data_IF_802827520634
#
_entry.id   IF_802827520634
#
_cell.length_a   1.000
_cell.length_b   1.000
_cell.length_c   1.000
_cell.angle_alpha   90.00
_cell.angle_beta   90.00
_cell.angle_gamma   90.00
#
_symmetry.space_group_name_H-M   'P 1'
#
loop_
_entity.id
_entity.type
_entity.pdbx_description
1 polymer ?
#
# COMPACT_ATOMS: atom_id res chain seq x y z
N UNK A 1 -10.47 15.12 -17.27
CA UNK A 1 -9.43 15.20 -16.19
C UNK A 1 -10.32 14.78 -14.75
N UNK A 2 -9.14 14.10 -14.51
CA UNK A 2 -9.91 13.26 -13.11
C UNK A 2 -10.02 14.20 -11.17
N UNK A 3 -9.55 15.01 -11.66
CA UNK A 3 -9.23 16.01 -10.68
C UNK A 3 -9.60 17.82 -10.92
N UNK A 4 -10.62 18.26 -10.74
CA UNK A 4 -10.96 19.39 -10.70
C UNK A 4 -10.13 20.67 -9.59
N UNK A 5 -10.59 20.11 -8.15
CA UNK A 5 -9.99 21.20 -7.22
C UNK A 5 -9.79 19.95 -5.79
N UNK A 6 -8.94 20.36 -5.27
CA UNK A 6 -8.30 19.68 -4.34
C UNK A 6 -8.53 20.62 -3.19
N UNK A 7 -8.22 20.21 -1.85
CA UNK A 7 -7.46 20.63 -0.76
C UNK A 7 -6.21 20.01 -0.51
N UNK A 8 -5.60 20.99 0.34
CA UNK A 8 -3.52 20.84 0.36
C UNK A 8 -4.19 20.00 1.57
N UNK A 9 -3.16 18.60 1.88
CA UNK A 9 -2.49 18.13 2.82
C UNK A 9 -1.40 18.90 4.11
N UNK A 10 -0.62 19.63 3.28
CA UNK A 10 0.05 20.25 3.84
C UNK A 10 0.92 21.68 3.04
N UNK A 11 1.83 22.86 3.68
CA UNK A 11 2.11 23.27 2.74
C UNK A 11 3.50 23.07 1.67
N UNK A 12 3.78 21.80 1.86
CA UNK A 12 4.32 21.24 0.08
C UNK A 12 2.96 20.98 -0.67
N UNK A 13 2.25 20.48 -0.24
CA UNK A 13 1.17 20.32 -1.30
C UNK A 13 0.61 20.95 -1.79
N UNK A 14 0.04 22.50 -1.04
CA UNK A 14 -0.47 23.57 -1.83
C UNK A 14 0.75 23.99 -2.79
N UNK A 15 2.16 24.16 -2.21
CA UNK A 15 3.13 24.63 -2.89
C UNK A 15 2.86 23.63 -4.53
N UNK A 16 2.85 22.16 -4.46
CA UNK A 16 3.12 21.29 -5.70
C UNK A 16 1.63 21.48 -6.06
N UNK A 17 0.33 21.62 -5.38
CA UNK A 17 -0.61 22.34 -6.33
C UNK A 17 -0.67 23.08 -7.50
N UNK A 18 -0.04 24.51 -6.49
CA UNK A 18 0.34 25.74 -7.54
C UNK A 18 1.66 25.40 -9.16
N UNK A 19 2.10 24.97 -8.58
CA UNK A 19 3.29 24.47 -9.60
C UNK A 19 2.49 23.24 -10.43
N UNK A 20 1.53 22.76 -10.24
CA UNK A 20 1.02 21.40 -11.21
C UNK A 20 -0.07 22.17 -12.13
N UNK A 21 -0.68 23.41 -11.40
CA UNK A 21 -1.97 23.88 -12.02
C UNK A 21 -3.22 23.37 -11.41
N UNK A 22 -3.24 22.99 -10.42
CA UNK A 22 -4.01 22.21 -9.62
C UNK A 22 -5.36 23.35 -8.87
N UNK A 23 -6.28 23.27 -8.69
CA UNK A 23 -7.19 24.02 -8.30
C UNK A 23 -7.47 23.97 -6.56
N UNK A 24 -7.14 24.53 -5.71
CA UNK A 24 -7.69 24.51 -4.61
C UNK A 24 -8.88 24.94 -3.89
N UNK A 25 -9.47 24.24 -3.09
CA UNK A 25 -10.79 24.78 -2.46
C UNK A 25 -10.65 24.01 -1.32
N UNK A 26 -11.48 24.65 -0.45
CA UNK A 26 -11.69 24.16 1.19
C UNK A 26 -12.95 23.10 0.95
N UNK A 27 -13.82 23.92 0.07
CA UNK A 27 -15.21 22.23 -0.18
C UNK A 27 -14.79 21.04 -1.43
N UNK A 28 -13.46 20.89 -1.57
CA UNK A 28 -12.94 19.19 -2.56
C UNK A 28 -13.01 18.22 -1.86
N UNK A 29 -14.10 17.42 -2.43
CA UNK A 29 -13.97 16.14 -1.91
C UNK A 29 -12.56 14.99 -2.38
N UNK A 30 -11.27 16.16 -2.57
CA UNK A 30 -10.21 15.32 -2.76
C UNK A 30 -9.02 16.03 -2.14
N UNK A 31 -8.11 15.31 -1.24
CA UNK A 31 -6.67 15.97 -0.63
C UNK A 31 -5.65 15.33 -1.29
N UNK A 32 -5.23 16.52 -1.64
CA UNK A 32 -3.73 16.49 -2.39
C UNK A 32 -2.65 16.38 -1.24
N UNK A 33 -1.77 15.20 -1.59
CA UNK A 33 -0.37 14.78 -0.21
C UNK A 33 0.78 14.88 -1.29
N UNK A 34 1.35 15.79 -1.25
CA UNK A 34 2.66 16.15 -2.08
C UNK A 34 3.60 15.26 -0.96
N UNK A 35 4.42 14.51 -1.46
CA UNK A 35 5.50 13.52 -0.33
C UNK A 35 5.42 11.70 -1.08
N UNK A 36 6.28 11.21 0.06
CA UNK A 36 6.28 9.49 0.03
C UNK A 36 5.46 8.70 0.08
N UNK A 37 5.37 7.02 0.22
CA UNK A 37 4.56 6.86 0.91
C UNK A 37 4.28 6.99 2.35
N UNK A 38 5.16 7.08 2.91
CA UNK A 38 4.79 8.13 4.37
C UNK A 38 3.91 8.70 4.45
N UNK A 39 3.93 9.91 3.98
CA UNK A 39 3.04 10.92 3.96
C UNK A 39 1.22 10.70 3.32
N UNK A 40 1.70 9.96 2.24
CA UNK A 40 0.22 9.06 1.85
C UNK A 40 -0.39 8.09 2.69
N UNK A 41 0.27 7.51 3.38
CA UNK A 41 -0.27 6.55 4.69
C UNK A 41 -0.73 7.16 6.23
N UNK A 42 -0.25 8.68 5.76
CA UNK A 42 -0.63 9.49 7.16
C UNK A 42 -2.05 10.20 6.59
N UNK A 43 -1.80 10.44 5.71
CA UNK A 43 -3.32 11.05 4.83
C UNK A 43 -4.20 10.16 5.23
N UNK A 44 -3.87 8.61 4.54
CA UNK A 44 -4.90 7.70 4.33
C UNK A 44 -5.59 7.57 5.95
N UNK A 45 -4.64 7.52 6.84
CA UNK A 45 -5.33 7.36 8.41
C UNK A 45 -6.35 8.39 8.58
N UNK A 46 -5.64 9.46 9.05
CA UNK A 46 -6.39 10.60 9.19
C UNK A 46 -7.46 11.52 8.50
N UNK A 47 -7.33 11.08 7.06
CA UNK A 47 -8.89 11.82 5.83
C UNK A 47 -9.72 10.89 4.87
N UNK A 48 -10.64 11.72 4.87
CA UNK A 48 -12.01 10.82 4.32
C UNK A 48 -12.21 11.43 3.50
N UNK A 49 -11.34 12.35 2.86
CA UNK A 49 -11.30 12.45 1.76
C UNK A 49 -10.79 11.95 0.34
N UNK A 50 -11.03 11.74 -0.58
CA UNK A 50 -9.86 11.14 -1.49
C UNK A 50 -8.60 11.74 -1.83
N UNK A 51 -8.25 10.91 -0.96
CA UNK A 51 -6.33 11.21 -1.20
C UNK A 51 -5.45 10.65 -2.47
N UNK A 52 -4.81 11.84 -3.14
CA UNK A 52 -4.53 12.24 -4.09
C UNK A 52 -2.67 12.20 -3.98
N UNK A 53 -1.59 11.37 -3.67
CA UNK A 53 -0.59 11.12 -3.42
C UNK A 53 0.14 11.61 -4.69
N UNK A 54 0.92 12.52 -4.89
CA UNK A 54 2.08 13.05 -5.82
C UNK A 54 3.51 12.64 -5.07
N UNK A 55 4.33 12.12 -5.69
CA UNK A 55 5.76 11.96 -5.20
C UNK A 55 6.48 12.93 -5.85
N UNK A 56 7.39 13.16 -5.40
CA UNK A 56 9.10 14.48 -5.62
C UNK A 56 9.63 13.71 -7.02
N UNK A 57 10.28 14.74 -7.05
CA UNK A 57 10.72 14.39 -8.77
C UNK A 57 11.90 13.59 -8.63
N UNK A 58 11.84 11.90 -9.10
CA UNK A 58 12.76 11.02 -8.84
C UNK A 58 12.34 10.05 -7.80
N UNK A 59 11.31 10.78 -6.90
CA UNK A 59 11.29 9.96 -6.07
C UNK A 59 9.99 8.75 -6.29
N UNK A 60 10.15 7.42 -6.67
CA UNK A 60 9.62 6.14 -6.81
C UNK A 60 8.55 6.11 -5.15
N UNK A 61 7.45 6.18 -5.53
CA UNK A 61 6.17 5.93 -4.33
C UNK A 61 5.23 4.93 -4.79
N UNK A 62 5.35 4.19 -3.95
CA UNK A 62 3.82 2.80 -4.60
C UNK A 62 2.68 2.71 -4.37
N UNK A 63 2.20 4.15 -3.65
CA UNK A 63 0.99 4.82 -3.25
C UNK A 63 0.55 5.93 -4.15
N UNK A 64 1.57 6.59 -4.26
CA UNK A 64 1.63 8.23 -5.27
C UNK A 64 0.47 7.85 -6.87
N UNK A 65 -0.46 8.60 -6.89
CA UNK A 65 -1.04 8.67 -8.44
C UNK A 65 -0.11 9.09 -9.29
N UNK A 66 0.93 9.95 -9.52
CA UNK A 66 1.77 10.20 -10.26
C UNK A 66 3.28 10.78 -9.25
N UNK A 67 4.12 11.21 -9.85
CA UNK A 67 5.28 11.73 -9.44
C UNK A 67 5.13 13.24 -10.03
N UNK A 68 5.19 14.44 -9.53
CA UNK A 68 5.41 15.62 -10.26
C UNK A 68 5.75 15.63 -11.44
N UNK A 69 6.80 15.04 -12.05
CA UNK A 69 7.12 15.14 -13.26
C UNK A 69 6.53 14.91 -14.27
N UNK A 70 5.68 13.52 -13.90
CA UNK A 70 4.69 12.56 -14.68
C UNK A 70 3.11 12.62 -14.48
N UNK A 71 2.82 13.70 -13.55
CA UNK A 71 1.47 13.98 -13.26
C UNK A 71 0.69 14.73 -14.44
N UNK A 72 1.47 15.80 -15.05
CA UNK A 72 1.02 16.27 -16.27
C UNK A 72 0.28 15.55 -17.77
N UNK A 73 0.93 14.15 -18.04
CA UNK A 73 0.85 12.88 -18.32
C UNK A 73 -0.30 12.00 -18.02
N UNK A 74 -0.22 11.70 -16.85
CA UNK A 74 -0.81 10.37 -15.72
C UNK A 74 -2.14 11.21 -15.97
N UNK A 75 -2.57 12.41 -15.49
CA UNK A 75 -3.68 13.45 -15.79
C UNK A 75 -4.54 13.54 -17.20
N UNK A 76 -3.66 13.67 -18.41
CA UNK A 76 -4.38 14.24 -19.42
C UNK A 76 -4.67 12.49 -20.10
N UNK A 77 -4.05 11.39 -20.00
CA UNK A 77 -4.46 10.25 -20.52
C UNK A 77 -4.81 8.87 -19.72
N UNK A 78 -4.38 9.15 -18.54
CA UNK A 78 -4.85 8.03 -17.19
C UNK A 78 -6.32 8.03 -17.24
N UNK A 79 -7.22 7.19 -17.24
CA UNK A 79 -9.02 6.64 -16.43
C UNK A 79 -8.24 6.63 -15.02
N UNK A 80 -9.29 6.84 -14.27
CA UNK A 80 -8.46 6.94 -12.97
C UNK A 80 -9.55 6.10 -12.01
N UNK A 81 -9.76 5.48 -11.12
CA UNK A 81 -10.53 4.73 -9.98
C UNK A 81 -10.51 5.32 -8.70
N UNK A 82 -10.88 5.28 -7.99
CA UNK A 82 -11.13 5.47 -6.21
C UNK A 82 -10.73 4.14 -5.95
N UNK A 83 -9.67 3.45 -5.45
CA UNK A 83 -9.24 2.35 -4.55
C UNK A 83 -9.73 2.52 -3.03
N UNK A 84 -10.81 1.55 -2.36
CA UNK A 84 -10.91 1.55 -0.87
C UNK A 84 -10.39 0.94 -0.33
N UNK A 85 -9.75 1.55 0.50
CA UNK A 85 -8.43 0.88 1.72
C UNK A 85 -8.95 0.54 3.02
N UNK A 86 -8.89 -0.56 3.41
CA UNK A 86 -9.86 -0.75 4.59
C UNK A 86 -8.74 0.07 6.02
N UNK A 87 -9.25 0.84 6.75
CA UNK A 87 -8.53 0.92 8.29
C UNK A 87 -8.71 -0.01 9.37
N UNK A 88 -8.24 -0.78 9.48
CA UNK A 88 -8.05 -1.29 10.83
C UNK A 88 -8.07 -0.65 12.07
N UNK A 89 -9.20 -0.92 12.87
CA UNK A 89 -9.57 -0.22 14.06
C UNK A 89 -8.81 -1.35 15.38
N UNK A 90 -8.34 -1.01 16.25
CA UNK A 90 -7.76 -1.94 17.47
C UNK A 90 -8.26 -1.51 18.62
N UNK A 91 -8.67 -2.12 19.58
CA UNK A 91 -9.58 -2.02 20.85
C UNK A 91 -8.40 -2.48 21.75
N UNK A 92 -8.01 -1.88 22.87
CA UNK A 92 -7.27 -2.94 23.93
C UNK A 92 -7.62 -1.57 25.22
N UNK A 93 -8.42 -2.07 26.17
CA UNK A 93 -8.65 -1.43 27.90
C UNK A 93 -9.47 -0.17 27.49
N UNK A 94 -10.55 -0.53 26.61
CA UNK A 94 -11.32 0.92 26.39
C UNK A 94 -10.44 1.99 25.42
N UNK A 95 -9.26 1.59 24.72
CA UNK A 95 -8.53 2.85 23.61
C UNK A 95 -8.45 2.06 22.48
N UNK A 96 -8.84 2.76 21.45
CA UNK A 96 -9.22 2.67 20.36
C UNK A 96 -7.96 3.35 19.34
N UNK A 97 -7.59 2.67 18.66
CA UNK A 97 -5.99 2.98 17.58
C UNK A 97 -6.55 2.57 16.17
N UNK A 98 -6.28 2.91 15.24
CA UNK A 98 -6.42 3.03 13.92
C UNK A 98 -5.14 2.60 13.14
N UNK A 99 -5.02 1.74 12.37
CA UNK A 99 -3.83 1.51 11.35
C UNK A 99 -4.77 1.50 9.92
N UNK A 100 -3.60 1.34 8.96
CA UNK A 100 -3.73 1.32 7.44
C UNK A 100 -3.12 0.18 6.96
N UNK A 101 -1.93 0.03 7.49
CA UNK A 101 -1.52 -1.25 7.31
C UNK A 101 -1.90 -2.56 7.92
N UNK A 102 -1.78 -2.13 9.54
CA UNK A 102 -1.21 -3.31 10.21
C UNK A 102 -1.40 -3.08 11.61
N UNK A 103 -1.89 -3.71 12.57
CA UNK A 103 -1.93 -3.67 13.68
C UNK A 103 -1.34 -5.07 14.43
N UNK A 104 0.04 -4.90 15.19
CA UNK A 104 0.99 -5.69 15.78
C UNK A 104 1.15 -5.35 17.16
N UNK A 105 0.87 -6.88 17.90
CA UNK A 105 1.08 -7.24 18.98
C UNK A 105 2.81 -8.06 19.28
N UNK A 106 3.44 -6.83 20.19
CA UNK A 106 4.52 -7.34 20.62
C UNK A 106 4.77 -7.31 21.75
N UNK A 107 6.15 -7.47 22.57
CA UNK A 107 6.40 -7.43 23.83
C UNK A 107 7.13 -5.62 23.54
N UNK A 108 7.13 -4.70 24.86
CA UNK A 108 7.51 -3.48 24.58
C UNK A 108 9.06 -3.75 24.10
N UNK A 109 9.63 -4.71 25.10
CA UNK A 109 11.54 -5.31 24.73
C UNK A 109 11.41 -6.49 23.70
N UNK A 110 12.72 -6.21 22.87
CA UNK A 110 13.00 -7.33 21.75
C UNK A 110 13.58 -8.60 22.57
N UNK A 111 13.61 -9.54 21.81
CA UNK A 111 14.36 -10.75 22.07
C UNK A 111 13.70 -11.19 23.29
N UNK A 112 12.28 -11.12 23.33
CA UNK A 112 11.17 -11.94 24.63
C UNK A 112 9.73 -12.64 23.58
N UNK A 113 10.00 -14.18 23.69
CA UNK A 113 8.30 -14.75 23.33
C UNK A 113 7.24 -14.11 24.03
N UNK A 114 6.53 -14.10 22.94
CA UNK A 114 5.02 -13.81 23.64
C UNK A 114 3.70 -15.42 22.79
N UNK A 115 3.49 -15.68 23.98
CA UNK A 115 2.15 -16.67 23.58
C UNK A 115 0.74 -16.29 23.73
N UNK A 116 0.14 -16.76 23.21
CA UNK A 116 -1.36 -16.05 22.37
C UNK A 116 -2.46 -17.23 21.73
N UNK A 117 -3.20 -16.63 21.82
CA UNK A 117 -4.08 -17.45 20.89
C UNK A 117 -5.35 -16.29 20.41
N UNK A 118 -5.79 -16.80 19.15
CA UNK A 118 -6.17 -15.63 17.72
C UNK A 118 -7.44 -16.54 18.01
N UNK A 119 -8.53 -15.77 17.95
CA UNK A 119 -9.98 -16.27 17.76
C UNK A 119 -10.38 -15.42 16.12
N UNK A 120 -11.61 -15.36 15.60
CA UNK A 120 -12.22 -14.70 14.66
C UNK A 120 -13.32 -15.48 14.94
N UNK A 121 -14.46 -14.14 15.44
CA UNK A 121 -15.77 -13.92 15.34
C UNK A 121 -16.19 -15.17 16.84
N UNK A 122 -15.13 -14.87 17.92
CA UNK A 122 -14.92 -16.00 18.86
C UNK A 122 -14.36 -17.41 18.42
N UNK A 123 -14.06 -17.65 17.74
CA UNK A 123 -13.55 -19.31 17.34
C UNK A 123 -11.85 -19.27 17.48
N UNK A 124 -11.92 -20.45 18.35
CA UNK A 124 -10.26 -20.30 18.32
C UNK A 124 -10.33 -20.82 17.40
N UNK A 125 -8.90 -20.06 16.45
CA UNK A 125 -8.11 -20.37 14.78
C UNK A 125 -6.85 -21.29 15.57
N UNK A 126 -6.52 -20.24 16.14
CA UNK A 126 -4.77 -21.11 16.38
C UNK A 126 -4.47 -20.46 17.72
N UNK A 127 -3.48 -20.94 18.46
CA UNK A 127 -2.30 -20.85 19.81
C UNK A 127 -0.96 -21.12 19.27
N UNK A 128 0.06 -19.51 19.45
CA UNK A 128 1.02 -19.49 19.23
C UNK A 128 1.81 -19.48 20.15
N UNK A 129 3.54 -19.80 19.96
CA UNK A 129 4.34 -18.74 21.16
C UNK A 129 4.97 -18.26 19.52
N UNK A 130 5.85 -16.87 19.51
CA UNK A 130 6.32 -15.88 18.78
C UNK A 130 6.75 -15.36 19.36
N UNK A 131 7.58 -14.21 18.73
CA UNK A 131 7.85 -13.30 19.28
C UNK A 131 7.05 -11.98 19.15
N UNK A 132 5.92 -11.97 17.95
CA UNK A 132 4.51 -11.45 18.06
C UNK A 132 3.75 -11.92 16.85
N UNK A 133 2.13 -10.83 16.65
CA UNK A 133 1.45 -11.45 15.51
C UNK A 133 0.94 -9.98 15.03
N UNK A 134 0.81 -10.35 13.50
CA UNK A 134 0.12 -8.98 12.85
C UNK A 134 -1.18 -9.31 12.55
N UNK A 135 -2.17 -8.39 12.72
CA UNK A 135 -3.28 -8.41 12.11
C UNK A 135 -3.00 -7.55 10.75
N UNK A 136 -3.09 -7.02 9.22
CA UNK A 136 -2.63 -7.09 8.11
C UNK A 136 -3.80 -6.38 7.14
N UNK A 137 -3.85 -5.47 6.55
CA UNK A 137 -4.68 -5.08 5.35
C UNK A 137 -4.29 -5.80 4.11
N UNK A 138 -4.68 -5.58 3.10
CA UNK A 138 -4.24 -5.88 1.93
C UNK A 138 -3.12 -5.35 1.39
N UNK A 139 -3.58 -3.53 1.66
CA UNK A 139 -2.34 -2.56 1.91
C UNK A 139 -1.10 -3.17 2.61
N UNK A 140 -1.42 -3.20 3.74
CA UNK A 140 0.07 -3.41 4.73
C UNK A 140 0.74 -5.08 4.51
N UNK A 141 0.25 -6.24 3.71
CA UNK A 141 0.60 -7.52 2.78
C UNK A 141 1.65 -7.29 2.20
N UNK A 142 2.00 -5.62 1.60
CA UNK A 142 3.50 -5.31 1.30
C UNK A 142 4.64 -5.10 1.68
N UNK A 143 4.22 -4.68 3.30
CA UNK A 143 4.67 -4.09 4.34
C UNK A 143 5.64 -4.94 5.22
N UNK A 144 5.30 -4.79 6.86
CA UNK A 144 5.73 -5.83 7.36
C UNK A 144 5.37 -6.97 7.73
N UNK A 145 4.05 -7.64 6.94
CA UNK A 145 3.27 -9.10 7.07
C UNK A 145 4.24 -9.43 5.76
N UNK A 146 4.74 -8.85 4.77
CA UNK A 146 5.46 -9.44 3.77
C UNK A 146 7.06 -9.82 4.42
N UNK A 147 7.72 -9.15 5.28
CA UNK A 147 8.47 -9.47 5.77
C UNK A 147 8.66 -10.64 7.24
N UNK A 148 7.30 -10.70 7.44
CA UNK A 148 6.83 -11.64 8.43
C UNK A 148 6.78 -13.34 8.00
N UNK A 149 6.84 -12.84 6.27
CA UNK A 149 5.98 -14.38 6.10
C UNK A 149 4.80 -14.45 5.29
N UNK A 150 3.92 -13.37 5.20
CA UNK A 150 2.66 -13.07 5.19
C UNK A 150 3.08 -13.01 3.21
N UNK A 151 1.72 -13.83 2.21
CA UNK A 151 1.50 -13.34 1.31
C UNK A 151 1.07 -12.14 1.14
N UNK A 152 1.52 -11.28 -0.40
CA UNK A 152 1.44 -10.19 -0.52
C UNK A 152 -0.05 -10.65 -1.64
N UNK A 153 -1.34 -9.54 -0.94
CA UNK A 153 -2.70 -9.12 -0.69
C UNK A 153 -3.40 -8.36 -2.06
N UNK A 154 -4.00 -8.78 -3.09
CA UNK A 154 -4.09 -7.76 -3.71
C UNK A 154 -5.08 -6.40 -3.35
N UNK A 155 -5.01 -5.33 -3.73
CA UNK A 155 -5.28 -3.91 -2.46
C UNK A 155 -6.89 -4.10 -2.76
N UNK A 156 -7.89 -4.49 -4.46
CA UNK A 156 -9.48 -4.84 -4.07
C UNK A 156 -10.25 -6.15 -3.10
N UNK A 157 -8.91 -6.77 -2.86
CA UNK A 157 -9.14 -7.97 -2.13
C UNK A 157 -9.84 -7.82 -1.04
N UNK A 158 -11.29 -8.32 -0.54
CA UNK A 158 -12.06 -7.55 0.77
C UNK A 158 -11.90 -8.85 1.62
N UNK A 159 -10.42 -9.01 2.28
CA UNK A 159 -9.58 -10.04 3.19
C UNK A 159 -8.44 -9.07 4.24
N UNK A 160 -8.65 -9.51 5.34
CA UNK A 160 -7.73 -9.12 6.74
C UNK A 160 -6.56 -10.43 6.14
N UNK A 161 -5.20 -10.36 6.97
CA UNK A 161 -4.64 -11.65 6.86
C UNK A 161 -3.79 -11.12 8.39
N UNK A 162 -4.09 -12.39 9.47
CA UNK A 162 -3.02 -12.70 10.40
C UNK A 162 -1.63 -13.40 9.81
N UNK A 163 -0.29 -12.36 11.16
CA UNK A 163 0.29 -12.80 10.64
C UNK A 163 1.52 -13.41 11.80
N UNK A 164 1.46 -14.64 11.98
CA UNK A 164 2.37 -15.06 13.50
C UNK A 164 4.00 -14.42 12.78
N UNK A 165 4.69 -13.74 13.86
CA UNK A 165 5.73 -13.38 13.44
C UNK A 165 6.92 -14.11 14.28
N UNK A 166 8.06 -14.62 13.65
CA UNK A 166 8.88 -15.30 14.01
C UNK A 166 8.04 -16.77 15.19
N UNK A 167 7.37 -17.84 14.40
CA UNK A 167 6.59 -18.41 15.19
C UNK A 167 6.85 -19.81 15.37
N UNK A 168 7.44 -20.14 16.90
CA UNK A 168 7.94 -21.49 16.97
C UNK A 168 7.65 -22.74 16.47
N UNK A 169 5.91 -22.41 16.68
CA UNK A 169 5.28 -23.79 15.99
C UNK A 169 4.96 -23.71 14.26
N UNK A 170 5.57 -22.92 13.64
CA UNK A 170 5.55 -22.79 12.25
C UNK A 170 4.19 -22.43 11.77
N UNK A 171 3.49 -21.71 12.31
CA UNK A 171 2.58 -21.24 12.15
C UNK A 171 2.07 -20.61 10.67
N UNK A 172 1.57 -21.05 9.21
CA UNK A 172 1.40 -20.01 8.04
C UNK A 172 0.54 -18.62 8.64
N UNK A 173 0.55 -17.88 8.04
CA UNK A 173 -0.28 -16.91 7.63
C UNK A 173 -1.59 -17.18 7.81
N UNK A 174 -2.50 -16.67 8.21
CA UNK A 174 -3.64 -17.30 8.08
C UNK A 174 -4.80 -15.89 7.57
N UNK A 175 -5.80 -15.75 6.53
CA UNK A 175 -6.21 -14.85 5.59
C UNK A 175 -8.03 -15.23 6.05
N UNK A 176 -8.59 -13.91 6.62
CA UNK A 176 -9.93 -13.96 6.86
C UNK A 176 -11.05 -12.71 5.84
N UNK A 177 -12.16 -13.03 5.91
CA UNK A 177 -12.79 -11.75 5.13
C UNK A 177 -12.60 -10.95 6.10
N UNK A 178 -13.08 -9.48 5.05
CA UNK A 178 -13.14 -8.27 5.82
C UNK A 178 -13.75 -8.39 7.07
N UNK A 179 -14.85 -9.03 6.92
CA UNK A 179 -16.01 -8.12 7.78
C UNK A 179 -15.77 -8.65 9.26
N UNK A 180 -14.98 -9.79 9.18
CA UNK A 180 -14.30 -10.49 10.43
C UNK A 180 -14.07 -9.64 11.28
N UNK A 181 -14.45 -10.24 13.02
CA UNK A 181 -13.58 -9.72 14.18
C UNK A 181 -12.63 -10.61 14.54
N UNK A 182 -11.46 -10.38 14.59
CA UNK A 182 -10.10 -10.92 14.71
C UNK A 182 -9.94 -10.31 16.59
N UNK A 183 -9.89 -11.58 17.45
CA UNK A 183 -9.72 -11.36 19.10
C UNK A 183 -8.01 -11.76 19.00
N UNK A 184 -7.14 -11.36 19.78
CA UNK A 184 -6.10 -12.10 20.28
C UNK A 184 -5.78 -11.33 22.00
N UNK A 185 -5.50 -12.93 22.47
CA UNK A 185 -6.00 -13.04 23.89
C UNK A 185 -5.14 -13.82 24.11
N UNK A 186 -5.46 -13.72 25.44
CA UNK A 186 -4.22 -14.95 26.34
C UNK A 186 -2.87 -14.19 26.24
N UNK A 187 -2.81 -13.67 25.93
CA UNK A 187 -1.27 -12.93 25.83
C UNK A 187 -0.77 -12.51 26.83
N UNK A 188 0.56 -13.60 26.90
CA UNK A 188 1.15 -13.71 28.08
C UNK A 188 3.17 -13.60 27.35
N UNK A 189 3.66 -12.05 28.12
CA UNK A 189 5.50 -12.34 27.93
C UNK A 189 6.13 -12.02 28.99
N UNK A 190 7.61 -12.43 29.07
CA UNK A 190 7.90 -11.65 30.08
C UNK A 190 8.50 -10.16 30.49
N UNK A 191 7.81 -9.17 29.05
CA UNK A 191 7.74 -7.83 29.16
C UNK A 191 6.17 -7.62 28.45
N UNK A 192 5.90 -6.28 29.31
CA UNK A 192 4.57 -6.00 28.85
C UNK A 192 4.42 -5.91 27.25
N UNK A 193 3.45 -6.56 27.10
CA UNK A 193 2.88 -6.39 25.77
C UNK A 193 1.81 -5.15 24.96
N UNK A 194 2.55 -4.59 24.23
CA UNK A 194 1.77 -3.41 23.45
C UNK A 194 1.06 -4.25 21.58
N UNK A 195 0.12 -3.10 21.68
CA UNK A 195 -0.73 -3.35 20.72
C UNK A 195 0.11 -1.75 19.80
N UNK A 196 0.51 -1.96 18.35
CA UNK A 196 1.60 -1.14 17.87
C UNK A 196 0.31 -0.74 16.20
N UNK A 197 -0.39 0.15 16.32
CA UNK A 197 -0.57 0.75 15.02
C UNK A 197 0.46 1.34 13.91
N UNK A 198 0.60 0.28 12.71
CA UNK A 198 1.44 1.10 11.76
C UNK A 198 2.81 1.41 12.39
N UNK A 199 3.00 0.77 13.37
CA UNK A 199 4.69 0.99 13.68
C UNK A 199 4.68 2.41 14.69
N UNK A 200 3.26 2.99 14.56
CA UNK A 200 3.76 4.46 15.02
C UNK A 200 3.04 4.36 16.54
N UNK A 201 1.69 4.13 16.51
CA UNK A 201 0.92 4.06 17.85
C UNK A 201 1.36 3.19 19.09
N UNK A 202 1.54 3.22 19.75
CA UNK A 202 1.98 2.08 20.67
C UNK A 202 0.79 2.04 22.15
N UNK A 203 -0.12 1.27 22.59
CA UNK A 203 -1.15 1.08 23.99
C UNK A 203 -0.65 0.05 24.40
N UNK A 204 -0.15 0.11 25.53
CA UNK A 204 -0.21 -1.27 26.61
C UNK A 204 -1.54 -2.16 26.48
N UNK A 205 -0.92 -3.74 26.20
CA UNK A 205 -1.76 -4.40 26.13
C UNK A 205 -3.16 -4.74 27.15
N UNK A 206 -4.18 -3.99 28.00
CA UNK A 206 -4.80 -4.28 28.99
C UNK A 206 -5.74 -5.71 28.75
N UNK A 207 -5.50 -6.37 29.62
CA UNK A 207 -5.76 -7.85 30.21
C UNK A 207 -4.97 -8.82 29.09
N UNK A 208 -3.92 -8.94 28.80
CA UNK A 208 -3.58 -9.75 27.57
C UNK A 208 -4.68 -9.68 26.32
N UNK A 209 -5.52 -8.77 26.41
CA UNK A 209 -6.07 -8.84 25.15
C UNK A 209 -6.07 -7.56 24.14
N UNK A 210 -6.56 -7.96 22.96
CA UNK A 210 -6.82 -7.06 21.77
C UNK A 210 -8.01 -7.29 20.68
N UNK A 211 -9.16 -6.57 20.24
CA UNK A 211 -9.54 -6.81 19.24
C UNK A 211 -9.26 -5.97 17.95
N UNK A 212 -9.13 -6.39 16.60
CA UNK A 212 -9.43 -6.18 15.68
C UNK A 212 -10.18 -5.97 14.65
N UNK A 213 -10.77 -5.17 14.04
CA UNK A 213 -11.71 -5.44 13.01
C UNK A 213 -11.41 -4.02 11.96
N UNK A 214 -12.07 -4.52 10.42
CA UNK A 214 -12.04 -3.35 9.31
C UNK A 214 -13.03 -2.43 10.37
N UNK A 215 -12.84 -1.00 10.23
CA UNK A 215 -13.34 0.11 10.40
C UNK A 215 -13.64 0.57 9.02
N UNK A 216 -13.49 2.12 9.69
CA UNK A 216 -14.06 3.11 8.23
C UNK A 216 -12.89 2.81 6.61
N UNK A 217 -13.26 2.56 5.61
CA UNK A 217 -12.67 2.58 4.65
C UNK A 217 -11.78 4.20 4.07
N UNK A 218 -10.15 4.36 4.15
CA UNK A 218 -9.84 5.29 3.39
C UNK A 218 -10.12 4.99 1.99
N UNK A 219 -10.09 6.82 1.19
CA UNK A 219 -9.87 6.58 -0.39
C UNK A 219 -8.64 6.89 -0.61
N UNK A 220 -8.19 6.07 -2.42
CA UNK A 220 -7.16 6.15 -2.62
C UNK A 220 -7.33 6.32 -4.09
N UNK A 221 -6.57 7.94 -4.62
CA UNK A 221 -6.91 7.93 -6.12
C UNK A 221 -6.14 6.88 -7.16
N UNK A 222 -5.98 6.25 -8.03
CA UNK A 222 -5.19 5.65 -8.14
C UNK A 222 -5.28 5.68 -10.36
N UNK A 223 -4.37 5.89 -11.18
CA UNK A 223 -4.10 5.95 -12.21
C UNK A 223 -4.97 3.93 -12.85
N UNK A 224 -6.27 4.40 -13.91
CA UNK A 224 -5.94 3.08 -14.27
C UNK A 224 -5.11 2.28 -15.10
N UNK A 225 -3.98 1.20 -14.74
CA UNK A 225 -3.51 0.84 -15.82
C UNK A 225 -4.42 0.11 -17.05
N UNK A 226 -4.31 0.80 -18.48
CA UNK A 226 -5.15 0.41 -19.75
C UNK A 226 -5.04 -1.12 -19.79
N UNK A 227 -6.01 -1.84 -18.93
CA UNK A 227 -6.35 -3.27 -19.27
C UNK A 227 -5.64 -3.44 -20.97
N UNK A 228 -5.32 -4.20 -21.73
CA UNK A 228 -5.49 -4.95 -22.57
C UNK A 228 -5.68 -6.89 -22.44
N UNK A 229 -7.10 -6.65 -22.78
CA UNK A 229 -7.26 -8.62 -23.26
C UNK A 229 -6.55 -8.73 -23.79
N UNK A 230 -5.80 -9.72 -23.66
CA UNK A 230 -4.80 -11.37 -24.32
C UNK A 230 -3.93 -10.16 -24.32
N UNK A 231 -2.64 -11.08 -24.19
CA UNK A 231 -1.37 -10.98 -24.67
C UNK A 231 -0.78 -11.23 -25.86
N UNK A 232 -0.37 -10.12 -26.66
CA UNK A 232 0.08 -10.66 -27.93
C UNK A 232 0.40 -11.84 -28.49
N UNK A 233 -0.16 -12.83 -29.28
CA UNK A 233 0.70 -14.04 -29.34
C UNK A 233 2.07 -14.05 -29.78
N UNK A 234 2.70 -14.14 -28.64
CA UNK A 234 4.48 -13.76 -29.24
C UNK A 234 5.32 -14.20 -27.71
N UNK A 235 6.29 -14.63 -27.81
CA UNK A 235 6.92 -15.27 -26.58
C UNK A 235 8.19 -13.94 -26.08
N UNK A 236 7.20 -13.45 -25.31
CA UNK A 236 7.82 -12.14 -24.35
C UNK A 236 8.63 -13.04 -23.24
N UNK A 237 9.90 -12.57 -23.30
CA UNK A 237 10.63 -12.53 -22.06
C UNK A 237 9.88 -12.62 -21.15
N UNK A 238 10.45 -13.07 -20.00
CA UNK A 238 10.20 -13.42 -18.43
C UNK A 238 10.25 -11.70 -17.78
N UNK A 239 11.54 -10.84 -18.40
CA UNK A 239 11.95 -9.62 -18.31
C UNK A 239 10.73 -8.62 -18.92
N UNK A 240 10.67 -8.76 -20.11
CA UNK A 240 9.22 -8.27 -20.98
C UNK A 240 8.25 -7.78 -20.14
N UNK A 241 7.68 -9.62 -20.14
CA UNK A 241 6.58 -9.23 -19.12
C UNK A 241 6.43 -8.52 -17.89
N UNK A 242 7.78 -8.92 -16.96
CA UNK A 242 7.74 -7.89 -16.00
C UNK A 242 7.63 -6.68 -16.29
N UNK A 243 8.92 -5.97 -17.35
CA UNK A 243 8.22 -4.79 -17.58
C UNK A 243 6.93 -4.38 -17.83
N UNK A 244 6.18 -5.28 -18.50
CA UNK A 244 4.75 -4.58 -19.07
C UNK A 244 3.87 -4.57 -18.04
N UNK A 245 4.01 -5.68 -17.46
CA UNK A 245 3.24 -5.95 -16.07
C UNK A 245 3.42 -4.39 -15.39
N UNK A 246 4.47 -4.24 -14.88
CA UNK A 246 4.98 -2.64 -14.00
C UNK A 246 4.13 -1.90 -14.80
N UNK A 247 4.82 -1.31 -15.90
CA UNK A 247 3.91 -0.33 -16.93
C UNK A 247 2.27 -0.51 -16.78
N UNK A 248 1.31 -1.40 -16.88
CA UNK A 248 -0.10 -1.64 -16.91
C UNK A 248 -0.09 -1.39 -15.19
N UNK A 249 0.24 -1.78 -14.31
CA UNK A 249 -0.09 -1.89 -12.86
C UNK A 249 0.47 -0.38 -12.06
N UNK A 250 1.14 0.57 -13.18
CA UNK A 250 1.66 1.78 -12.24
C UNK A 250 1.61 2.81 -12.77
N UNK A 251 1.21 2.57 -14.28
CA UNK A 251 0.58 3.37 -15.53
C UNK A 251 2.13 4.04 -15.83
N UNK A 252 2.17 5.37 -16.64
CA UNK A 252 3.50 6.06 -16.97
C UNK A 252 4.59 5.77 -16.08
N UNK A 253 5.69 5.49 -16.82
CA UNK A 253 7.18 5.62 -15.58
C UNK A 253 8.44 5.91 -16.71
N UNK A 254 9.62 6.08 -15.91
CA UNK A 254 10.71 6.39 -16.64
C UNK A 254 11.29 4.52 -16.48
N UNK A 255 12.52 4.65 -17.31
CA UNK A 255 12.96 3.59 -17.41
C UNK A 255 14.03 3.24 -15.49
N UNK A 256 14.30 4.24 -15.21
CA UNK A 256 14.88 4.01 -13.95
C UNK A 256 13.92 3.43 -12.80
N UNK A 257 12.61 3.90 -12.50
CA UNK A 257 11.41 3.68 -11.94
C UNK A 257 11.44 2.51 -12.40
N UNK A 258 11.22 2.06 -13.31
CA UNK A 258 10.81 0.51 -13.88
C UNK A 258 12.03 -0.15 -13.41
N UNK A 259 13.14 0.38 -13.37
CA UNK A 259 14.73 -0.76 -13.05
C UNK A 259 14.39 -0.85 -11.26
N UNK A 260 13.82 0.37 -10.53
CA UNK A 260 13.53 0.53 -9.23
C UNK A 260 12.29 -0.59 -8.50
N UNK A 261 11.25 -0.39 -9.44
CA UNK A 261 10.28 -1.16 -9.09
C UNK A 261 10.35 -3.00 -9.38
N UNK A 262 10.97 -3.22 -10.39
CA UNK A 262 10.92 -4.82 -10.83
C UNK A 262 12.67 -5.42 -10.29
N UNK A 263 13.24 -4.27 -9.64
CA UNK A 263 14.42 -5.22 -8.91
C UNK A 263 15.61 -5.44 -10.59
N UNK A 264 15.14 -5.23 -11.54
CA UNK A 264 15.83 -5.70 -12.54
C UNK A 264 17.23 -4.26 -13.19
N UNK A 265 18.20 -4.80 -13.25
CA UNK A 265 19.83 -4.51 -13.77
C UNK A 265 18.98 -2.82 -14.89
N UNK A 266 19.35 -1.55 -15.03
CA UNK A 266 18.76 -0.87 -15.68
C UNK A 266 18.92 -1.09 -17.49
N UNK A 267 20.24 -1.54 -17.93
CA UNK A 267 20.37 -2.35 -18.84
C UNK A 267 19.31 -3.38 -19.20
N UNK A 268 18.76 -4.23 -18.18
CA UNK A 268 17.68 -5.08 -18.72
C UNK A 268 16.28 -5.07 -19.43
N UNK A 269 15.96 -3.16 -18.36
CA UNK A 269 14.57 -2.38 -18.28
C UNK A 269 15.01 -2.46 -19.82
N UNK A 270 15.91 -1.14 -20.00
CA UNK A 270 16.14 -0.36 -21.38
C UNK A 270 16.06 -1.49 -22.82
N UNK A 271 16.01 -2.86 -22.98
CA UNK A 271 16.51 -3.60 -23.56
C UNK A 271 15.04 -4.32 -23.22
N UNK A 272 14.20 -4.35 -22.28
CA UNK A 272 13.09 -4.93 -22.26
C UNK A 272 12.27 -3.96 -23.42
N UNK A 273 12.19 -2.58 -22.97
CA UNK A 273 11.66 -1.46 -23.15
C UNK A 273 11.75 -1.34 -24.92
N UNK A 274 13.03 -1.12 -25.37
CA UNK A 274 13.40 -1.26 -26.70
C UNK A 274 12.16 -2.72 -27.52
N UNK A 275 12.45 -3.56 -26.95
CA UNK A 275 11.69 -4.72 -27.21
C UNK A 275 10.13 -4.46 -27.36
N UNK A 276 9.77 -4.17 -26.45
CA UNK A 276 8.42 -4.24 -26.21
C UNK A 276 7.86 -2.53 -26.89
N UNK A 277 8.74 -2.35 -26.93
CA UNK A 277 8.25 -0.85 -28.17
C UNK A 277 8.50 -1.34 -29.67
N UNK A 278 9.28 -2.38 -30.11
CA UNK A 278 9.46 -2.57 -31.59
C UNK A 278 7.87 -3.48 -31.68
N UNK A 279 7.15 -4.42 -30.38
CA UNK A 279 6.31 -5.39 -30.08
C UNK A 279 4.91 -3.94 -30.93
N UNK A 280 5.26 -2.77 -30.87
CA UNK A 280 4.01 -1.85 -30.23
C UNK A 280 3.34 -1.76 -29.29
N UNK A 281 3.77 -2.06 -27.97
CA UNK A 281 3.06 -2.99 -26.60
C UNK A 281 2.84 -1.24 -26.10
N UNK A 282 4.40 -0.82 -25.92
CA UNK A 282 4.59 0.40 -25.39
C UNK A 282 4.95 1.27 -26.15
N UNK A 283 4.83 2.74 -25.43
CA UNK A 283 5.08 4.04 -26.09
C UNK A 283 5.62 4.67 -25.32
N UNK A 284 7.01 5.66 -25.62
CA UNK A 284 8.06 6.37 -25.53
C UNK A 284 8.12 7.68 -25.55
N UNK A 285 7.43 9.04 -24.75
CA UNK A 285 7.27 10.27 -24.91
C UNK A 285 8.63 10.96 -24.04
N UNK A 286 8.96 12.24 -24.87
CA UNK A 286 9.61 12.88 -23.81
C UNK A 286 8.58 13.82 -22.89
N UNK A 287 8.55 14.00 -21.55
CA UNK A 287 8.33 14.89 -20.69
C UNK A 287 8.91 15.27 -20.05
N UNK A 288 9.13 16.59 -19.74
CA UNK A 288 9.65 17.72 -18.77
C UNK A 288 11.56 17.37 -19.04
N UNK A 289 11.92 16.30 -19.85
CA UNK A 289 13.35 16.60 -20.43
C UNK A 289 13.77 14.82 -19.65
N UNK A 290 12.98 13.95 -19.04
CA UNK A 290 12.62 12.94 -19.31
C UNK A 290 12.24 11.91 -20.53
N UNK A 291 12.76 10.97 -20.49
CA UNK A 291 11.71 9.57 -21.70
C UNK A 291 11.13 8.51 -20.78
N UNK A 292 9.69 9.12 -20.79
CA UNK A 292 8.60 8.46 -20.12
C UNK A 292 7.84 6.95 -20.95
N UNK A 293 7.86 5.78 -20.31
CA UNK A 293 7.46 4.79 -21.08
C UNK A 293 6.02 4.97 -20.90
N UNK A 294 4.82 4.51 -21.58
CA UNK A 294 3.47 3.99 -21.20
C UNK A 294 2.79 3.36 -22.10
N UNK A 295 2.32 2.21 -21.77
CA UNK A 295 1.36 0.86 -22.39
C UNK A 295 0.75 2.05 -23.64
N UNK A 296 1.23 1.68 -25.02
CA UNK A 296 0.13 1.79 -26.42
C UNK A 296 -1.10 1.55 -26.35
N UNK A 297 -2.47 2.26 -26.40
CA UNK A 297 -3.71 1.37 -26.49
C UNK A 297 -3.83 0.70 -27.27
#
# INVERSE_FOLDING_TARGET
MCIEAVKAYSPESERAAGKLGIRLSGDADYVLVYGTDREILEALRSRDEVVVGISPRGIDAELAFASEDLYPLVASRAECTVVKIPRLHAESGGSVVRAVNEVAIFPRRSAALTSYKVRVDGRIVFSDVADGVLVSTPLGSSAYARSAGGPVIDLEAEVLEIVPVNSTSRRPPYVVPLGKRIEISDVRSRFLPELIADGRTRIPLADGRAAVWAGSAARLLRPVAARREAEPAGRLSPSMRYVLKTLEERGPLTSRSIAEFTGLPLRTVEYALSALRRAGLVEAKMFGGLRVYSIKP
#
